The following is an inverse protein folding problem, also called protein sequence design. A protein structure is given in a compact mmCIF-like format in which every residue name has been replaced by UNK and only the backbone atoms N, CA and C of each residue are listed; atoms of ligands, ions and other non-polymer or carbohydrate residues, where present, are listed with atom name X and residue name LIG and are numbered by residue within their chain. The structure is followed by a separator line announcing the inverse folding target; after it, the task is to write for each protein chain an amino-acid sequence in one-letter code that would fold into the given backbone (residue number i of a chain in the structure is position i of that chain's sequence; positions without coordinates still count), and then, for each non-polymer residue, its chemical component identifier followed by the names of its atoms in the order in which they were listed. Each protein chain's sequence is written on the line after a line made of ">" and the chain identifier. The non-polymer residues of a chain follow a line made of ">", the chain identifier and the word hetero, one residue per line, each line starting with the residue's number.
data_IF_249532233504
#
_entry.id   IF_249532233504
#
_cell.length_a   1.000
_cell.length_b   1.000
_cell.length_c   1.000
_cell.angle_alpha   90.00
_cell.angle_beta   90.00
_cell.angle_gamma   90.00
#
_symmetry.space_group_name_H-M   'P 1'
#
loop_
_entity.id
_entity.type
_entity.pdbx_description
1 polymer ?
#
# COMPACT_ATOMS: atom_id res chain seq x y z
N UNK A 1 -14.41 3.82 -16.44
CA UNK A 1 -15.01 4.71 -15.07
C UNK A 1 -14.60 5.55 -14.79
N UNK A 2 -14.99 6.66 -13.63
CA UNK A 2 -14.35 7.42 -12.69
C UNK A 2 -14.34 6.73 -11.62
N UNK A 3 -13.45 7.02 -11.02
CA UNK A 3 -13.13 6.93 -9.50
C UNK A 3 -12.44 7.62 -8.89
N UNK A 4 -13.34 7.60 -7.42
CA UNK A 4 -12.57 8.54 -6.88
C UNK A 4 -10.99 7.88 -6.06
N UNK A 5 -10.06 8.42 -5.73
CA UNK A 5 -9.26 8.14 -5.36
C UNK A 5 -8.40 9.31 -3.84
N UNK A 6 -8.49 8.90 -2.92
CA UNK A 6 -8.27 9.66 -1.74
C UNK A 6 -6.44 9.07 -1.88
N UNK A 7 -5.63 10.17 -1.58
CA UNK A 7 -4.29 9.65 -1.29
C UNK A 7 -3.60 9.72 -2.49
N UNK A 8 -4.40 10.31 -3.66
CA UNK A 8 -4.01 9.96 -4.96
C UNK A 8 -2.61 10.23 -5.16
N UNK A 9 -2.11 11.43 -4.59
CA UNK A 9 -0.89 12.38 -4.78
C UNK A 9 0.15 11.27 -3.72
N UNK A 10 -0.28 10.98 -2.87
CA UNK A 10 0.78 10.44 -2.48
C UNK A 10 1.49 8.64 -3.79
N UNK A 11 2.86 8.17 -3.07
CA UNK A 11 3.30 6.98 -3.53
C UNK A 11 3.01 5.45 -4.51
N UNK A 12 2.12 5.35 -3.38
CA UNK A 12 0.53 3.92 -4.34
C UNK A 12 -0.29 4.92 -5.06
N UNK A 13 -1.16 6.08 -4.37
CA UNK A 13 -1.98 6.49 -5.27
C UNK A 13 -1.69 6.93 -6.55
N UNK A 14 -0.60 7.60 -6.77
CA UNK A 14 0.15 8.41 -7.92
C UNK A 14 -0.07 7.37 -9.32
N UNK A 15 0.39 6.15 -8.44
CA UNK A 15 1.00 4.67 -9.35
C UNK A 15 -0.47 4.23 -9.35
N UNK A 16 -1.60 4.17 -8.61
CA UNK A 16 -2.84 3.71 -8.90
C UNK A 16 -3.44 4.24 -9.76
N UNK A 17 -3.11 5.72 -9.53
CA UNK A 17 -3.58 6.74 -11.14
C UNK A 17 -3.42 6.36 -12.09
N UNK A 18 -2.58 6.33 -12.18
CA UNK A 18 -1.50 5.44 -13.75
C UNK A 18 -1.64 4.13 -14.05
N UNK A 19 -2.07 3.44 -13.20
CA UNK A 19 -2.47 2.43 -13.63
C UNK A 19 -4.14 2.15 -13.79
N UNK A 20 -5.08 3.08 -13.64
CA UNK A 20 -6.30 3.50 -13.83
C UNK A 20 -6.57 3.84 -15.27
N UNK A 21 -5.90 4.89 -15.45
CA UNK A 21 -5.35 5.77 -16.64
C UNK A 21 -4.84 4.71 -17.68
N UNK A 22 -3.80 4.07 -17.48
CA UNK A 22 -3.61 2.71 -18.48
C UNK A 22 -4.43 1.96 -18.60
N UNK A 23 -5.15 1.66 -17.94
CA UNK A 23 -6.46 0.65 -18.03
C UNK A 23 -7.77 1.41 -18.34
N UNK A 24 -7.84 2.43 -19.26
CA UNK A 24 -9.31 3.12 -19.69
C UNK A 24 -10.13 3.94 -18.64
N UNK A 25 -9.73 4.15 -17.49
CA UNK A 25 -10.39 4.97 -16.26
C UNK A 25 -9.94 5.85 -16.21
N UNK A 26 -10.37 6.66 -15.55
CA UNK A 26 -10.43 8.05 -15.23
C UNK A 26 -10.20 8.32 -13.74
N UNK A 27 -8.81 8.64 -13.04
CA UNK A 27 -8.95 8.80 -11.21
C UNK A 27 -9.52 10.51 -11.11
N UNK A 28 -10.26 10.39 -10.12
CA UNK A 28 -10.69 11.89 -9.20
C UNK A 28 -9.55 11.74 -8.12
N UNK A 29 -8.46 12.60 -8.15
CA UNK A 29 -7.86 12.69 -6.94
C UNK A 29 -8.62 13.35 -5.92
N UNK A 30 -8.15 13.31 -4.51
CA UNK A 30 -8.85 14.07 -3.56
C UNK A 30 -7.61 13.40 -2.30
N UNK A 31 -6.75 14.70 -2.17
CA UNK A 31 -5.31 14.89 -1.39
C UNK A 31 -5.55 16.08 -1.08
N UNK A 32 -5.40 15.97 0.36
CA UNK A 32 -4.93 17.10 1.14
C UNK A 32 -3.14 17.34 1.14
N UNK A 33 -2.50 17.07 0.83
CA UNK A 33 -1.11 17.02 0.46
C UNK A 33 0.01 17.38 1.39
N UNK A 34 -0.47 16.47 2.76
CA UNK A 34 -0.02 16.81 4.15
C UNK A 34 1.42 15.81 3.81
N UNK A 35 1.17 14.55 3.08
CA UNK A 35 2.46 13.61 2.32
C UNK A 35 2.64 13.91 0.65
N UNK A 36 1.51 13.77 0.61
CA UNK A 36 1.33 14.00 -1.25
C UNK A 36 2.19 14.92 -1.88
N UNK A 37 2.68 14.76 -3.12
CA UNK A 37 2.86 15.31 -3.72
C UNK A 37 2.14 15.70 -5.02
N UNK A 38 1.73 17.62 -5.30
CA UNK A 38 1.29 18.41 -6.36
C UNK A 38 1.89 17.93 -7.18
N UNK A 39 3.19 17.92 -7.79
CA UNK A 39 3.57 16.91 -8.90
C UNK A 39 3.00 15.76 -9.41
N UNK A 40 2.32 14.71 -8.89
CA UNK A 40 2.03 13.51 -9.27
C UNK A 40 0.50 13.81 -9.73
N UNK A 41 -0.26 14.98 -9.79
CA UNK A 41 -1.73 15.20 -10.02
C UNK A 41 -1.94 15.90 -11.21
N UNK A 42 -0.99 16.22 -11.53
CA UNK A 42 -0.68 16.96 -13.03
C UNK A 42 -1.52 15.95 -14.13
N UNK A 43 -1.72 16.70 -14.90
CA UNK A 43 -3.12 16.49 -16.32
C UNK A 43 -4.02 15.54 -15.44
N UNK A 44 -4.40 15.40 -14.62
CA UNK A 44 -5.85 14.46 -13.47
C UNK A 44 -6.42 15.65 -12.99
N UNK A 45 -8.05 15.26 -13.12
CA UNK A 45 -8.84 15.96 -11.97
C UNK A 45 -8.01 15.89 -10.67
N UNK A 46 -7.92 16.94 -9.87
CA UNK A 46 -7.72 17.27 -8.71
C UNK A 46 -8.06 17.99 -7.90
N UNK A 47 -8.79 17.42 -6.63
CA UNK A 47 -9.31 18.49 -5.54
C UNK A 47 -8.41 18.26 -4.36
N UNK A 48 -7.68 19.58 -4.05
CA UNK A 48 -6.87 19.78 -3.09
C UNK A 48 -7.84 19.54 -1.49
N UNK A 49 -7.83 18.88 -0.50
CA UNK A 49 -8.74 18.94 0.52
C UNK A 49 -8.11 18.02 1.61
N UNK A 50 -9.23 17.97 2.25
CA UNK A 50 -9.38 16.93 3.24
C UNK A 50 -10.77 15.77 3.48
N UNK A 51 -10.37 14.57 3.24
CA UNK A 51 -11.18 13.59 3.26
C UNK A 51 -12.41 13.34 4.23
N UNK A 52 -12.50 14.20 5.04
CA UNK A 52 -13.31 14.39 6.20
C UNK A 52 -14.15 15.50 5.48
N UNK A 53 -13.45 16.22 4.65
CA UNK A 53 -15.02 17.50 4.30
C UNK A 53 -15.77 17.39 3.63
N UNK A 54 -17.09 17.30 4.17
CA UNK A 54 -18.25 17.39 3.66
C UNK A 54 -18.48 18.07 2.31
N UNK A 55 -18.58 19.26 1.97
CA UNK A 55 -18.60 20.05 1.32
C UNK A 55 -18.18 20.07 -0.27
N UNK A 56 -16.82 19.61 0.04
CA UNK A 56 -15.28 19.48 -0.72
C UNK A 56 -15.80 18.39 -1.56
N UNK A 57 -16.57 17.17 -0.96
CA UNK A 57 -17.05 15.53 -0.99
C UNK A 57 -18.38 15.86 -1.97
N UNK A 58 -19.06 17.16 -1.51
CA UNK A 58 -20.41 17.34 -2.31
C UNK A 58 -20.27 17.70 -3.96
N UNK A 59 -19.13 18.80 -4.01
CA UNK A 59 -18.80 19.45 -5.17
C UNK A 59 -17.93 18.83 -5.64
N UNK A 60 -17.15 17.59 -5.86
CA UNK A 60 -16.89 16.41 -5.91
C UNK A 60 -18.05 15.64 -7.24
N UNK A 61 -18.72 15.33 -6.00
CA UNK A 61 -19.84 14.16 -6.36
C UNK A 61 -20.90 14.85 -7.91
N UNK A 62 -20.90 16.47 -7.76
CA UNK A 62 -21.47 17.06 -8.68
C UNK A 62 -20.94 17.37 -9.42
N UNK A 63 -19.44 17.83 -9.61
CA UNK A 63 -19.03 17.33 -10.86
C UNK A 63 -18.70 16.59 -11.35
N UNK A 64 -18.87 15.37 -10.75
CA UNK A 64 -18.56 13.54 -11.29
C UNK A 64 -19.69 12.81 -10.75
N UNK A 65 -20.86 13.24 -11.12
CA UNK A 65 -22.08 12.39 -10.85
C UNK A 65 -21.93 10.80 -11.35
N UNK A 66 -21.10 10.47 -11.91
CA UNK A 66 -21.01 8.87 -12.65
C UNK A 66 -19.62 8.48 -11.51
N UNK A 67 -19.46 8.96 -10.09
CA UNK A 67 -18.44 8.25 -9.64
C UNK A 67 -18.92 7.13 -8.92
N UNK A 68 -18.59 5.89 -9.07
CA UNK A 68 -19.65 4.11 -8.48
C UNK A 68 -18.14 4.01 -7.17
N UNK A 69 -17.04 4.24 -7.90
CA UNK A 69 -15.69 3.78 -6.65
C UNK A 69 -15.49 4.53 -5.90
N UNK A 70 -14.73 4.19 -4.65
CA UNK A 70 -13.51 5.26 -4.15
C UNK A 70 -12.75 4.27 -3.78
N UNK A 71 -11.50 4.36 -3.76
CA UNK A 71 -10.15 3.70 -3.50
C UNK A 71 -9.62 4.46 -2.83
N UNK A 72 -9.55 4.31 -1.53
CA UNK A 72 -9.21 5.03 -0.43
C UNK A 72 -7.75 4.67 0.05
N UNK A 73 -7.09 5.12 -0.40
CA UNK A 73 -5.70 5.35 0.16
C UNK A 73 -5.13 6.46 0.86
N UNK A 74 -5.54 7.56 1.52
CA UNK A 74 -5.02 8.46 2.39
C UNK A 74 -5.36 8.19 4.18
N UNK A 75 -4.13 7.96 4.39
CA UNK A 75 -3.50 7.79 5.67
C UNK A 75 -2.07 8.10 5.82
N UNK A 76 -1.88 8.48 7.05
CA UNK A 76 -0.86 8.46 7.67
C UNK A 76 0.24 7.20 7.99
N UNK A 77 1.28 6.67 7.30
CA UNK A 77 2.40 5.45 7.64
C UNK A 77 3.36 5.25 8.32
N UNK A 78 3.78 5.83 8.87
CA UNK A 78 5.30 5.73 9.60
C UNK A 78 5.11 5.48 10.70
N UNK A 79 5.12 3.99 11.29
CA UNK A 79 5.63 3.59 12.59
C UNK A 79 5.66 3.70 13.66
N UNK A 80 6.96 4.66 13.49
CA UNK A 80 7.71 4.99 14.17
C UNK A 80 7.10 6.21 14.90
N UNK A 81 6.50 7.12 13.77
CA UNK A 81 6.10 8.50 14.22
C UNK A 81 4.55 8.44 14.88
N UNK A 82 4.08 7.06 14.53
CA UNK A 82 2.77 6.52 15.06
C UNK A 82 2.36 5.99 16.77
N UNK A 83 3.65 5.96 17.57
CA UNK A 83 3.71 5.44 18.62
C UNK A 83 4.42 6.79 19.26
N UNK A 84 4.91 7.70 18.85
CA UNK A 84 5.22 8.96 19.30
C UNK A 84 4.34 9.64 19.35
N UNK A 85 3.16 9.91 18.42
CA UNK A 85 2.08 10.84 18.08
C UNK A 85 0.63 9.84 17.28
N UNK A 86 0.11 9.15 18.92
CA UNK A 86 -0.60 8.33 18.44
C UNK A 86 -1.96 8.64 17.90
N UNK A 87 -2.18 10.06 18.68
CA UNK A 87 -3.36 10.99 18.66
C UNK A 87 -3.39 11.81 16.94
N UNK A 88 -2.79 11.63 16.38
CA UNK A 88 -2.37 12.05 14.37
C UNK A 88 -2.93 11.39 13.89
N UNK A 89 -2.35 9.89 14.17
CA UNK A 89 -2.69 8.73 13.43
C UNK A 89 -4.31 8.17 13.79
N UNK A 90 -4.61 8.16 14.64
CA UNK A 90 -6.28 7.65 15.09
C UNK A 90 -6.91 8.70 14.83
N UNK A 91 -7.13 10.40 14.68
CA UNK A 91 -7.35 11.41 13.84
C UNK A 91 -7.71 11.46 12.05
N UNK A 92 -6.23 11.05 11.55
CA UNK A 92 -5.94 11.33 10.41
C UNK A 92 -7.24 9.58 9.63
N UNK A 93 -6.61 8.62 10.48
CA UNK A 93 -6.53 7.44 10.34
C UNK A 93 -8.33 6.88 10.15
N UNK A 94 -8.65 7.37 10.87
CA UNK A 94 -9.70 6.53 11.99
C UNK A 94 -10.94 7.65 11.93
N UNK A 95 -10.89 8.78 12.48
CA UNK A 95 -11.86 9.72 12.65
C UNK A 95 -12.49 10.24 11.25
N UNK A 96 -11.29 10.65 10.72
CA UNK A 96 -11.74 11.43 9.13
C UNK A 96 -12.23 10.03 8.67
N UNK A 97 -11.06 8.71 8.00
CA UNK A 97 -11.94 7.77 7.34
C UNK A 97 -13.55 7.82 7.52
N UNK A 98 -14.17 7.51 9.04
CA UNK A 98 -15.57 7.53 9.36
C UNK A 98 -16.30 8.37 8.52
N UNK A 99 -15.72 9.39 8.63
CA UNK A 99 -16.65 11.05 8.11
C UNK A 99 -16.40 10.63 6.58
N UNK A 100 -15.75 9.82 5.96
CA UNK A 100 -15.16 9.90 4.60
C UNK A 100 -16.68 8.86 4.02
N UNK A 101 -16.64 7.68 4.71
CA UNK A 101 -17.55 6.20 4.37
C UNK A 101 -19.33 6.90 4.55
N UNK A 102 -19.24 7.62 5.47
CA UNK A 102 -20.32 8.29 6.03
C UNK A 102 -20.92 9.33 5.01
N UNK A 103 -20.62 10.32 4.61
CA UNK A 103 -19.94 11.34 3.08
C UNK A 103 -20.55 10.65 1.79
N UNK A 104 -19.46 9.22 1.43
CA UNK A 104 -19.52 8.37 0.52
C UNK A 104 -21.34 8.04 0.69
N UNK A 105 -21.69 7.61 1.52
CA UNK A 105 -23.45 6.60 1.54
C UNK A 105 -23.85 7.55 1.09
N UNK A 106 -23.74 9.13 1.89
CA UNK A 106 -25.26 9.69 1.88
C UNK A 106 -25.15 10.28 0.38
N UNK A 107 -23.90 10.55 -0.45
CA UNK A 107 -23.74 10.56 -1.71
C UNK A 107 -23.75 9.84 -2.60
N UNK A 108 -24.29 8.36 -2.45
CA UNK A 108 -24.78 6.85 -3.17
C UNK A 108 -23.36 6.43 -3.56
N UNK A 109 -22.39 6.79 -3.31
CA UNK A 109 -20.80 6.01 -3.37
C UNK A 109 -20.74 4.92 -2.64
N UNK A 110 -21.38 3.61 -3.20
CA UNK A 110 -21.48 2.55 -1.56
C UNK A 110 -20.49 1.12 -2.48
N UNK A 111 -19.30 1.37 -3.63
CA UNK A 111 -18.36 0.48 -3.43
C UNK A 111 -16.71 1.19 -3.00
N UNK A 112 -16.43 0.47 -1.95
CA UNK A 112 -14.90 1.11 -1.53
C UNK A 112 -13.95 -0.26 -1.63
N UNK A 113 -12.91 0.52 -2.29
CA UNK A 113 -11.70 -0.38 -2.34
C UNK A 113 -10.71 -0.05 -0.99
N UNK A 114 -10.32 -0.46 0.01
CA UNK A 114 -9.77 0.48 1.22
C UNK A 114 -7.92 -0.38 1.11
N UNK A 115 -7.29 0.21 1.15
CA UNK A 115 -5.59 0.05 1.54
C UNK A 115 -5.49 0.08 2.95
N UNK A 116 -5.42 -1.70 2.97
CA UNK A 116 -5.07 -1.94 4.69
C UNK A 116 -3.41 -2.51 4.42
N UNK A 117 -2.95 -2.99 5.37
CA UNK A 117 -1.88 -3.56 5.67
C UNK A 117 -1.60 -5.67 6.20
N UNK A 118 -0.68 -5.41 5.81
CA UNK A 118 -0.01 -7.12 6.32
C UNK A 118 0.58 -6.99 7.82
N UNK A 119 0.67 -5.55 8.06
CA UNK A 119 1.11 -5.05 9.85
C UNK A 119 -0.32 -5.53 10.60
N UNK A 120 -0.93 -5.60 10.26
CA UNK A 120 -2.54 -6.19 10.90
C UNK A 120 -2.36 -7.86 11.45
N UNK A 121 -1.64 -8.56 10.88
CA UNK A 121 -1.58 -9.99 11.20
C UNK A 121 -0.75 -10.50 12.35
N UNK A 122 -1.36 -11.65 13.33
CA UNK A 122 0.10 -11.75 14.22
C UNK A 122 1.44 -12.78 13.30
N UNK A 123 2.04 -13.11 14.01
CA UNK A 123 3.28 -13.45 13.63
C UNK A 123 2.34 -15.22 13.28
N UNK A 124 3.06 -15.84 12.24
CA UNK A 124 2.68 -17.37 12.48
C UNK A 124 4.35 -18.40 12.16
N UNK A 125 3.90 -19.40 12.31
CA UNK A 125 4.95 -20.41 12.22
C UNK A 125 6.05 -20.44 11.36
N UNK A 126 4.90 -20.55 10.34
CA UNK A 126 5.68 -20.96 8.62
C UNK A 126 5.72 -19.62 8.19
N UNK A 127 5.52 -17.94 8.77
CA UNK A 127 5.76 -17.40 8.08
C UNK A 127 4.48 -16.94 7.11
N UNK A 128 3.42 -17.60 6.82
CA UNK A 128 2.41 -17.59 5.33
C UNK A 128 1.15 -17.44 6.04
N UNK A 129 1.18 -16.58 5.90
CA UNK A 129 -0.39 -15.42 6.25
C UNK A 129 -1.63 -15.42 5.15
N UNK A 130 -2.89 -15.95 6.08
CA UNK A 130 -3.86 -16.16 5.12
C UNK A 130 -4.69 -15.17 5.86
N UNK A 131 -6.01 -14.61 4.62
CA UNK A 131 -6.74 -13.75 5.14
C UNK A 131 -7.92 -14.05 6.49
N UNK A 132 -7.83 -15.33 6.76
CA UNK A 132 -8.35 -16.17 7.84
C UNK A 132 -7.32 -16.34 9.02
N UNK A 133 -5.72 -15.65 9.34
CA UNK A 133 -5.19 -15.81 9.96
C UNK A 133 -5.08 -15.17 10.99
N UNK A 134 -4.92 -14.98 12.36
CA UNK A 134 -5.03 -14.37 13.55
C UNK A 134 -4.31 -12.88 13.17
N UNK A 135 -5.63 -11.88 13.59
CA UNK A 135 -5.15 -10.21 13.29
C UNK A 135 -4.58 -9.52 14.99
N UNK A 136 -3.73 -9.37 15.03
CA UNK A 136 -3.00 -9.17 16.27
C UNK A 136 -2.00 -7.61 15.82
N UNK A 137 -2.51 -6.14 15.63
CA UNK A 137 -1.54 -5.07 15.31
C UNK A 137 -0.84 -4.74 16.67
N UNK A 138 0.23 -4.54 16.20
CA UNK A 138 1.73 -4.18 17.27
C UNK A 138 1.99 -2.83 17.06
N UNK A 139 1.38 -2.19 16.25
CA UNK A 139 1.81 -0.43 16.08
C UNK A 139 0.45 0.59 16.29
N UNK A 140 0.44 1.81 16.62
CA UNK A 140 -0.85 2.84 16.45
C UNK A 140 -1.59 2.84 15.16
N UNK A 141 -0.54 2.58 14.08
CA UNK A 141 -0.37 3.03 12.70
C UNK A 141 -1.51 1.36 12.46
N UNK A 142 -0.66 0.19 12.80
CA UNK A 142 -1.28 -1.29 12.36
C UNK A 142 -2.62 -1.10 13.23
N UNK A 143 -2.80 -0.77 14.14
CA UNK A 143 -4.43 -0.31 15.15
C UNK A 143 -5.23 0.21 13.79
N UNK A 144 -4.47 1.46 13.70
CA UNK A 144 -5.90 2.30 13.13
C UNK A 144 -5.97 1.48 11.86
N UNK A 145 -5.64 1.08 10.97
CA UNK A 145 -5.57 -0.33 9.46
C UNK A 145 -6.68 -1.14 9.87
N UNK A 146 -6.28 -1.76 11.29
CA UNK A 146 -7.12 -2.55 11.53
C UNK A 146 -9.08 -1.85 11.78
N UNK A 147 -9.09 -1.39 12.75
CA UNK A 147 -10.21 -0.60 13.00
C UNK A 147 -10.90 -0.34 11.64
N UNK A 148 -10.00 0.30 10.79
CA UNK A 148 -10.69 0.84 9.62
C UNK A 148 -11.29 -0.10 8.59
N UNK A 149 -10.75 -1.59 9.07
CA UNK A 149 -11.24 -2.82 8.46
C UNK A 149 -13.05 -3.17 8.98
N UNK A 150 -12.63 -2.81 10.42
CA UNK A 150 -13.98 -3.37 11.39
C UNK A 150 -15.29 -2.29 10.78
N UNK A 151 -14.87 -0.35 11.07
CA UNK A 151 -15.55 -0.07 10.50
C UNK A 151 -16.16 0.22 9.44
N UNK A 152 -15.57 -0.18 8.27
CA UNK A 152 -15.65 -0.37 6.71
C UNK A 152 -16.39 -1.68 6.62
N UNK A 153 -16.27 -2.89 7.59
CA UNK A 153 -17.20 -4.09 7.49
C UNK A 153 -18.60 -3.44 7.97
N UNK A 154 -18.64 -2.70 9.29
CA UNK A 154 -19.88 -2.59 10.00
C UNK A 154 -20.38 -1.34 9.10
N UNK A 155 -20.02 -0.52 8.48
CA UNK A 155 -20.58 0.18 7.30
C UNK A 155 -21.40 -0.36 6.20
N UNK A 156 -20.74 -1.67 5.56
CA UNK A 156 -21.25 -2.38 4.71
C UNK A 156 -22.44 -3.36 5.24
N UNK A 157 -22.53 -3.45 6.22
CA UNK A 157 -23.73 -4.45 7.00
C UNK A 157 -24.51 -3.45 7.84
N UNK A 158 -24.38 -2.63 8.04
CA UNK A 158 -25.70 -1.31 8.37
C UNK A 158 -26.14 -0.78 7.36
N UNK A 159 -25.59 -0.39 5.89
CA UNK A 159 -25.42 0.67 5.03
C UNK A 159 -25.95 0.25 3.68
N UNK A 160 -25.61 -0.75 3.72
CA UNK A 160 -25.71 -1.42 1.99
C UNK A 160 -24.41 -1.05 1.24
N UNK A 161 -23.33 -0.63 2.20
CA UNK A 161 -22.35 -0.21 1.17
C UNK A 161 -21.76 -1.81 0.95
N UNK A 162 -20.49 -1.49 -0.02
CA UNK A 162 -19.74 -2.99 -0.25
C UNK A 162 -18.44 -2.67 -0.05
N UNK A 163 -17.31 -3.03 0.41
CA UNK A 163 -16.23 -2.89 1.02
C UNK A 163 -15.18 -4.32 0.45
N UNK A 164 -13.92 -3.92 -0.20
CA UNK A 164 -12.96 -4.44 -0.75
C UNK A 164 -11.70 -4.48 0.14
N UNK A 165 -10.69 -4.67 1.08
CA UNK A 165 -9.75 -4.38 1.76
C UNK A 165 -8.68 -5.12 1.49
N UNK A 166 -7.87 -4.67 0.81
CA UNK A 166 -5.99 -5.06 0.21
C UNK A 166 -5.73 -4.91 1.38
N UNK A 167 -4.90 -6.47 2.30
CA UNK A 167 -3.91 -6.17 3.00
C UNK A 167 -2.76 -6.77 2.39
N UNK A 168 -1.56 -5.60 2.12
CA UNK A 168 -0.50 -6.07 1.49
C UNK A 168 1.07 -5.54 2.16
N UNK A 169 2.03 -6.33 1.50
CA UNK A 169 3.17 -6.43 2.57
C UNK A 169 4.25 -4.99 1.94
N UNK A 170 5.60 -5.48 1.36
CA UNK A 170 6.81 -4.40 1.60
C UNK A 170 6.64 -3.62 0.02
N UNK A 171 6.45 -2.79 -0.26
CA UNK A 171 6.27 -2.20 -1.64
C UNK A 171 8.03 -1.89 -2.42
N UNK A 172 8.17 -2.39 -3.33
CA UNK A 172 9.50 -1.19 -3.77
C UNK A 172 9.42 -1.22 -5.53
N UNK A 173 9.84 -0.86 -6.08
CA UNK A 173 9.97 -0.48 -7.35
C UNK A 173 9.25 0.99 -7.90
N UNK A 174 8.78 1.03 -9.09
CA UNK A 174 8.32 2.47 -9.06
C UNK A 174 7.12 2.61 -10.37
N UNK A 175 6.40 3.28 -11.11
CA UNK A 175 5.70 3.27 -11.71
C UNK A 175 6.52 2.78 -12.78
N UNK A 176 6.13 1.89 -14.04
CA UNK A 176 7.23 1.53 -15.14
C UNK A 176 7.71 2.49 -16.69
N UNK A 177 7.10 3.51 -15.81
CA UNK A 177 7.07 4.91 -17.40
C UNK A 177 7.47 6.14 -16.39
N UNK A 178 7.74 5.54 -15.65
CA UNK A 178 8.66 6.71 -14.33
C UNK A 178 8.03 7.74 -14.01
N UNK A 179 6.28 8.27 -14.17
CA UNK A 179 5.47 9.05 -13.96
C UNK A 179 5.49 9.65 -12.16
N UNK A 180 5.77 8.14 -11.80
CA UNK A 180 5.27 8.41 -9.76
C UNK A 180 5.98 7.57 -9.37
N UNK A 181 6.85 7.68 -8.43
CA UNK A 181 7.98 6.63 -7.30
C UNK A 181 8.11 7.23 -6.05
N UNK A 182 8.90 6.41 -5.20
CA UNK A 182 9.09 6.98 -3.84
C UNK A 182 10.00 8.37 -3.77
N UNK A 183 9.19 9.40 -2.79
CA UNK A 183 10.14 10.85 -2.85
C UNK A 183 10.54 11.42 -1.64
N UNK A 184 10.00 10.22 -0.28
CA UNK A 184 11.17 10.23 0.55
C UNK A 184 12.33 10.80 0.22
N UNK A 185 12.90 11.81 0.35
CA UNK A 185 14.58 12.65 0.48
C UNK A 185 15.44 11.28 1.23
N UNK A 186 14.84 10.75 2.15
CA UNK A 186 15.88 9.70 3.13
C UNK A 186 14.98 8.42 3.41
N UNK A 187 14.76 7.81 2.84
CA UNK A 187 13.58 6.46 2.84
C UNK A 187 14.55 5.70 3.92
N UNK A 188 13.56 5.54 5.11
CA UNK A 188 14.03 4.45 6.16
C UNK A 188 13.74 3.38 5.71
N UNK A 189 13.05 2.99 4.59
CA UNK A 189 12.54 1.28 4.38
C UNK A 189 14.16 0.77 3.74
N UNK A 190 13.74 -0.90 3.58
CA UNK A 190 15.49 -1.04 3.19
C UNK A 190 16.01 -0.79 2.03
N UNK A 191 15.25 -0.53 1.08
CA UNK A 191 15.84 -0.47 -0.43
C UNK A 191 16.72 0.88 -0.31
N UNK A 192 16.23 2.17 0.46
CA UNK A 192 16.95 3.16 0.59
C UNK A 192 17.31 3.09 1.47
N UNK A 193 17.62 2.61 2.38
CA UNK A 193 19.17 2.22 3.12
C UNK A 193 20.31 1.43 2.40
N UNK A 194 19.90 0.10 1.66
CA UNK A 194 20.90 -0.16 0.77
C UNK A 194 21.50 0.94 -0.26
N UNK A 195 20.34 1.84 -1.08
CA UNK A 195 20.99 2.69 -1.69
C UNK A 195 21.78 3.78 -1.38
N UNK A 196 22.10 4.01 -0.20
CA UNK A 196 22.74 5.00 0.43
C UNK A 196 23.72 4.42 0.85
N UNK A 197 24.20 2.86 1.17
CA UNK A 197 25.29 1.97 1.59
C UNK A 197 26.35 1.93 -0.12
N UNK A 198 24.76 1.81 -0.86
CA UNK A 198 26.06 1.55 -2.21
C UNK A 198 26.47 3.01 -2.54
N UNK A 199 25.81 4.07 -2.61
CA UNK A 199 26.37 5.54 -3.14
C UNK A 199 27.39 6.41 -2.18
N UNK A 200 27.28 5.94 -1.10
CA UNK A 200 27.67 7.00 0.13
C UNK A 200 28.99 6.39 0.56
N UNK A 201 30.19 6.95 0.22
CA UNK A 201 31.53 6.21 0.81
C UNK A 201 31.29 5.90 2.68
N UNK A 202 31.70 4.54 2.55
CA UNK A 202 31.65 4.76 4.15
C UNK A 202 30.45 4.72 4.70
N UNK A 203 29.46 4.69 4.29
CA UNK A 203 27.91 4.21 4.88
C UNK A 203 28.04 1.91 4.65
N UNK A 204 27.55 1.80 5.78
CA UNK A 204 27.21 0.64 6.30
C UNK A 204 25.95 0.08 6.08
N UNK A 205 25.18 -0.94 5.64
CA UNK A 205 24.01 -1.26 5.85
C UNK A 205 24.12 -2.82 6.68
N UNK A 206 23.15 -2.17 7.73
CA UNK A 206 23.25 -3.40 8.67
C UNK A 206 21.77 -4.25 8.55
N UNK A 207 22.34 -5.50 8.69
CA UNK A 207 21.73 -6.48 8.63
C UNK A 207 20.94 -6.64 9.98
N UNK A 208 20.01 -6.78 10.61
CA UNK A 208 19.25 -6.21 11.83
C UNK A 208 18.89 -7.74 12.11
N UNK A 209 19.29 -8.43 13.31
CA UNK A 209 18.39 -10.36 13.46
C UNK A 209 19.02 -11.05 12.71
N UNK A 210 19.87 -11.68 12.83
CA UNK A 210 20.35 -12.69 11.75
C UNK A 210 20.44 -14.40 12.31
N UNK A 211 19.29 -14.66 13.55
CA UNK A 211 19.13 -15.86 14.11
C UNK A 211 18.18 -15.87 14.24
N UNK A 212 17.32 -15.88 13.36
CA UNK A 212 15.76 -16.09 13.31
C UNK A 212 15.35 -17.41 12.70
N UNK A 213 14.51 -18.14 13.16
CA UNK A 213 14.34 -19.46 12.82
C UNK A 213 13.43 -19.55 11.17
N UNK A 214 14.53 -18.79 9.77
CA UNK A 214 14.71 -18.36 8.58
C UNK A 214 15.38 -19.09 7.94
N UNK A 215 15.38 -19.81 6.53
CA UNK A 215 16.47 -20.33 5.93
C UNK A 215 18.20 -20.01 5.55
N UNK A 216 18.39 -18.35 6.26
CA UNK A 216 19.55 -18.00 6.01
C UNK A 216 19.85 -17.23 7.64
N UNK A 217 18.50 -17.31 8.63
CA UNK A 217 18.99 -16.57 9.88
C UNK A 217 18.08 -15.30 9.74
N UNK A 218 18.55 -14.49 8.98
CA UNK A 218 17.80 -13.13 8.45
C UNK A 218 16.24 -13.14 8.57
N UNK A 219 15.95 -11.92 8.64
CA UNK A 219 14.26 -11.64 8.65
C UNK A 219 13.75 -11.92 7.28
N UNK A 220 12.39 -12.34 7.20
CA UNK A 220 11.98 -13.02 5.35
C UNK A 220 10.75 -11.54 5.49
N UNK A 221 10.63 -11.31 4.02
CA UNK A 221 9.78 -10.28 3.60
C UNK A 221 9.05 -10.69 2.43
N UNK A 222 7.67 -10.23 2.21
CA UNK A 222 7.60 -10.52 0.76
C UNK A 222 7.22 -8.88 0.36
N UNK A 223 8.30 -8.75 -1.06
CA UNK A 223 8.14 -7.63 -1.94
C UNK A 223 7.60 -8.03 -2.72
N UNK A 224 6.49 -7.14 -2.95
CA UNK A 224 5.77 -6.86 -4.08
C UNK A 224 5.80 -5.07 -4.94
N UNK A 225 6.15 -5.61 -6.38
CA UNK A 225 6.31 -4.17 -6.96
C UNK A 225 5.32 -3.12 -7.42
N UNK A 226 5.35 -1.93 -6.93
CA UNK A 226 4.78 -1.03 -7.10
C UNK A 226 3.12 -1.02 -8.14
N UNK A 227 3.44 -1.22 -8.81
CA UNK A 227 2.96 -1.56 -10.33
C UNK A 227 2.19 -2.60 -10.10
N UNK A 228 2.64 -3.80 -9.63
CA UNK A 228 1.39 -4.97 -9.23
C UNK A 228 0.98 -4.54 -8.48
N UNK A 229 0.81 -4.14 -7.58
CA UNK A 229 0.04 -3.57 -6.76
C UNK A 229 -1.14 -2.70 -7.19
N UNK A 230 -0.37 -1.81 -8.02
CA UNK A 230 -1.51 -0.91 -8.51
C UNK A 230 -2.36 -1.01 -9.54
N UNK A 231 -1.91 -3.01 -10.53
CA UNK A 231 -3.15 -3.73 -10.91
C UNK A 231 -3.77 -3.89 -10.05
N UNK A 232 -3.57 -4.64 -8.56
CA UNK A 232 -4.42 -5.26 -7.75
C UNK A 232 -5.66 -4.50 -8.12
N UNK A 233 -5.55 -3.13 -7.50
CA UNK A 233 -6.66 -2.10 -6.95
C UNK A 233 -7.47 -1.85 -8.85
N UNK A 234 -6.86 -1.79 -9.78
CA UNK A 234 -7.56 -1.76 -10.88
C UNK A 234 -8.33 -2.92 -11.28
N UNK A 235 -7.64 -4.26 -10.86
CA UNK A 235 -8.32 -5.67 -11.05
C UNK A 235 -9.97 -5.80 -9.82
N UNK A 236 -9.21 -5.01 -8.75
CA UNK A 236 -10.20 -4.95 -7.39
C UNK A 236 -11.48 -4.14 -7.87
N UNK A 237 -11.67 -3.40 -8.64
CA UNK A 237 -12.67 -2.39 -9.10
C UNK A 237 -13.50 -3.44 -10.37
N UNK A 238 -12.63 -3.78 -11.07
CA UNK A 238 -13.15 -4.23 -12.43
C UNK A 238 -13.92 -5.79 -12.35
N UNK A 239 -13.27 -6.42 -11.32
CA UNK A 239 -13.98 -7.42 -10.59
C UNK A 239 -14.80 -7.58 -9.81
N UNK A 240 -15.10 -6.39 -8.99
CA UNK A 240 -15.70 -6.00 -7.66
C UNK A 240 -16.93 -6.91 -7.74
N UNK A 241 -17.70 -7.11 -8.42
CA UNK A 241 -19.30 -7.66 -8.55
C UNK A 241 -19.06 -9.45 -8.62
N UNK A 242 -18.09 -9.56 -9.27
CA UNK A 242 -17.50 -11.26 -9.43
C UNK A 242 -16.72 -12.08 -8.20
N UNK A 243 -15.84 -11.00 -7.37
CA UNK A 243 -15.22 -11.38 -6.33
C UNK A 243 -16.57 -11.77 -5.31
N UNK A 244 -17.09 -10.52 -4.89
CA UNK A 244 -18.50 -11.27 -3.74
C UNK A 244 -19.76 -12.30 -4.69
N UNK A 245 -19.56 -12.52 -5.74
CA UNK A 245 -20.44 -13.09 -6.10
C UNK A 245 -19.69 -14.95 -6.25
N UNK A 246 -18.83 -15.04 -6.12
CA UNK A 246 -17.54 -15.67 -6.02
C UNK A 246 -17.63 -16.98 -4.69
N UNK A 247 -18.54 -16.09 -3.99
CA UNK A 247 -18.07 -16.70 -2.41
C UNK A 247 -19.19 -17.20 -2.03
N UNK A 248 -20.20 -17.47 -2.67
CA UNK A 248 -21.31 -18.44 -2.55
C UNK A 248 -22.19 -17.53 -1.44
N UNK A 249 -22.25 -16.46 -0.96
CA UNK A 249 -22.39 -16.34 0.45
C UNK A 249 -23.27 -14.33 -0.27
N UNK A 250 -24.44 -14.58 -0.89
CA UNK A 250 -24.79 -12.92 -1.57
C UNK A 250 -25.03 -11.85 0.04
N UNK A 251 -24.43 -12.59 1.15
CA UNK A 251 -24.63 -11.86 2.40
C UNK A 251 -23.32 -11.03 2.88
N UNK A 252 -22.44 -11.50 2.77
CA UNK A 252 -21.20 -10.68 2.92
C UNK A 252 -20.69 -9.54 2.50
N UNK A 253 -21.11 -8.34 2.67
CA UNK A 253 -20.68 -6.93 1.92
C UNK A 253 -19.75 -6.31 2.27
N UNK A 254 -18.66 -7.32 3.00
CA UNK A 254 -16.76 -6.93 2.70
C UNK A 254 -16.06 -8.62 2.60
N UNK A 255 -15.06 -8.02 2.22
CA UNK A 255 -13.83 -8.84 2.16
C UNK A 255 -12.55 -8.68 2.58
N UNK A 256 -11.80 -9.61 2.49
CA UNK A 256 -10.48 -9.20 2.77
C UNK A 256 -9.67 -9.94 1.48
N UNK A 257 -8.42 -9.31 1.30
CA UNK A 257 -7.70 -9.97 0.26
C UNK A 257 -6.01 -9.92 0.71
N UNK A 258 -5.40 -10.79 0.58
CA UNK A 258 -4.30 -10.84 0.50
C UNK A 258 -3.21 -10.43 -0.62
N UNK A 259 -2.68 -9.23 -0.69
CA UNK A 259 -1.85 -8.95 -1.95
C UNK A 259 -0.30 -9.16 -1.79
N UNK A 260 0.50 -10.01 -2.25
CA UNK A 260 1.80 -10.23 -2.33
C UNK A 260 2.20 -11.04 -3.30
N UNK A 261 3.59 -11.32 -3.26
CA UNK A 261 3.71 -12.58 -4.28
C UNK A 261 3.93 -13.76 -4.21
N UNK A 262 3.48 -14.10 -3.03
CA UNK A 262 3.46 -15.82 -2.49
C UNK A 262 4.65 -16.14 -1.45
N UNK A 263 6.11 -15.56 -2.03
CA UNK A 263 7.59 -15.48 -2.17
C UNK A 263 7.88 -14.40 -1.12
N UNK A 264 8.04 -15.34 0.19
CA UNK A 264 9.00 -14.83 1.20
C UNK A 264 10.58 -14.52 0.60
N UNK A 265 10.97 -13.37 0.97
CA UNK A 265 12.21 -13.07 0.86
C UNK A 265 13.29 -12.41 1.89
N UNK A 266 14.06 -13.09 1.96
CA UNK A 266 15.00 -12.95 3.59
C UNK A 266 15.60 -11.75 3.07
N UNK A 267 16.42 -10.87 4.06
CA UNK A 267 17.19 -9.41 4.15
C UNK A 267 18.40 -10.19 2.93
N UNK A 268 19.03 -11.02 3.46
CA UNK A 268 20.22 -11.32 2.84
C UNK A 268 20.06 -11.47 1.58
N UNK A 269 19.10 -12.41 0.74
CA UNK A 269 18.46 -12.08 -0.48
C UNK A 269 18.16 -11.30 -0.66
N UNK A 270 17.37 -10.02 -0.69
CA UNK A 270 17.48 -8.82 -1.13
C UNK A 270 18.63 -8.04 -1.55
N UNK A 271 19.43 -8.16 -0.27
CA UNK A 271 20.90 -7.68 -0.39
C UNK A 271 21.44 -8.43 -1.60
N UNK A 272 21.65 -9.41 -2.12
CA UNK A 272 21.92 -10.26 -3.24
C UNK A 272 21.58 -10.05 -4.46
N UNK A 273 20.13 -10.12 -4.42
CA UNK A 273 19.34 -9.30 -5.60
C UNK A 273 20.03 -7.57 -5.61
N UNK A 274 19.89 -7.10 -4.97
CA UNK A 274 20.26 -5.55 -5.24
C UNK A 274 21.83 -5.49 -5.66
N UNK A 275 22.70 -6.50 -5.45
CA UNK A 275 24.11 -6.02 -5.74
C UNK A 275 24.13 -6.99 -7.13
N UNK A 276 23.44 -7.91 -7.68
CA UNK A 276 23.02 -8.57 -8.95
C UNK A 276 22.61 -7.56 -9.70
N UNK A 277 21.31 -6.68 -9.08
CA UNK A 277 21.26 -5.30 -10.08
C UNK A 277 22.23 -3.86 -10.20
N UNK A 278 23.07 -3.29 -9.26
CA UNK A 278 24.02 -2.57 -9.20
C UNK A 278 25.36 -3.42 -10.05
N UNK A 279 25.70 -4.66 -9.75
CA UNK A 279 26.90 -5.02 -10.93
C UNK A 279 27.60 -5.48 -9.51
N UNK A 280 27.83 -4.73 -8.53
CA UNK A 280 28.77 -4.35 -7.37
C UNK A 280 28.64 -5.05 -5.97
N UNK A 281 29.06 -5.11 -4.86
CA UNK A 281 29.04 -5.85 -3.61
C UNK A 281 28.59 -4.11 -2.97
N UNK A 282 27.46 -4.53 -2.07
CA UNK A 282 27.27 -3.52 -1.01
C UNK A 282 28.05 -3.77 0.62
N UNK A 283 28.57 -2.33 0.77
CA UNK A 283 29.38 -2.51 2.19
C UNK A 283 27.77 -3.14 3.29
N UNK A 284 28.00 -4.24 4.39
CA UNK A 284 27.48 -4.86 5.07
C UNK A 284 27.98 -4.95 6.23
N UNK A 285 27.09 -5.27 7.62
CA UNK A 285 27.31 -5.71 8.62
C UNK A 285 25.90 -6.33 9.10
N UNK A 286 26.38 -7.58 10.03
CA UNK A 286 25.40 -7.89 10.60
C UNK A 286 25.20 -7.04 12.11
N UNK A 287 24.01 -6.71 12.63
CA UNK A 287 23.53 -6.21 13.71
C UNK A 287 22.55 -7.12 14.78
N UNK A 288 21.83 -6.65 15.90
CA UNK A 288 21.66 -6.86 16.86
C UNK A 288 19.94 -6.94 15.84
N UNK A 289 18.70 -7.84 16.36
CA UNK A 289 17.76 -7.32 15.94
C UNK A 289 16.78 -5.67 16.58
N UNK A 290 16.24 -5.01 15.82
CA UNK A 290 15.92 -3.70 16.67
C UNK A 290 14.31 -4.10 17.51
N UNK A 291 14.20 -3.64 18.43
CA UNK A 291 13.06 -3.36 19.62
C UNK A 291 11.96 -3.37 18.87
N UNK A 292 11.28 -4.70 19.03
CA UNK A 292 10.09 -5.11 18.11
C UNK A 292 10.43 -5.97 16.98
N UNK A 293 11.66 -5.83 16.19
CA UNK A 293 11.78 -6.87 15.15
C UNK A 293 11.14 -8.36 15.34
N UNK A 294 10.19 -8.75 13.97
CA UNK A 294 9.41 -9.64 14.12
C UNK A 294 10.38 -10.71 12.69
N UNK A 295 10.49 -11.82 12.95
CA UNK A 295 10.90 -12.84 11.90
C UNK A 295 10.91 -12.38 11.20
N UNK A 296 9.36 -12.15 10.57
CA UNK A 296 8.41 -11.97 9.23
C UNK A 296 7.58 -12.37 8.81
N UNK A 297 7.16 -12.26 7.97
CA UNK A 297 5.54 -12.47 7.13
C UNK A 297 5.18 -12.65 5.31
N UNK A 298 4.81 -13.41 5.31
CA UNK A 298 4.61 -13.44 3.45
C UNK A 298 2.97 -13.92 3.16
N UNK A 299 2.33 -13.14 2.25
CA UNK A 299 0.91 -13.59 1.78
C UNK A 299 1.19 -14.95 0.71
N UNK A 300 -0.33 -15.73 1.79
CA UNK A 300 -0.82 -16.50 1.02
C UNK A 300 -2.33 -15.72 0.34
N UNK A 301 -1.55 -15.81 -1.65
CA UNK A 301 -2.07 -15.13 -2.48
C UNK A 301 -3.16 -15.92 -3.35
N UNK A 302 -3.68 -16.99 -2.40
CA UNK A 302 -5.06 -17.71 -3.59
C UNK A 302 -6.21 -17.11 -3.78
N UNK A 303 -6.44 -16.22 -2.67
CA UNK A 303 -7.89 -15.62 -2.95
C UNK A 303 -7.84 -14.11 -3.75
N UNK A 304 -6.68 -13.41 -3.71
CA UNK A 304 -6.09 -12.62 -4.72
C UNK A 304 -6.45 -13.30 -6.69
N UNK A 305 -5.85 -14.40 -6.83
CA UNK A 305 -5.87 -14.72 -7.95
C UNK A 305 -7.32 -15.48 -8.36
N UNK A 306 -8.37 -15.86 -7.61
CA UNK A 306 -9.15 -16.44 -6.99
C UNK A 306 -10.45 -15.49 -7.67
N UNK A 307 -10.40 -14.38 -6.71
CA UNK A 307 -11.61 -13.74 -6.99
C UNK A 307 -11.49 -12.40 -7.53
N UNK A 308 -10.32 -11.76 -7.66
CA UNK A 308 -9.88 -10.52 -8.85
C UNK A 308 -8.98 -11.02 -10.05
N UNK A 309 -8.96 -11.90 -9.86
CA UNK A 309 -7.60 -13.00 -11.40
C UNK A 309 -6.70 -11.47 -11.49
N UNK A 310 -5.69 -11.94 -9.92
CA UNK A 310 -4.61 -11.00 -10.10
C UNK A 310 -3.75 -12.05 -9.26
N UNK A 311 -1.99 -11.57 -10.38
CA UNK A 311 -0.73 -11.87 -9.57
C UNK A 311 0.18 -11.32 -9.80
N UNK A 312 1.13 -11.32 -9.36
CA UNK A 312 2.23 -10.47 -9.83
C UNK A 312 3.33 -10.65 -10.87
N UNK A 313 3.61 -9.73 -11.45
CA UNK A 313 4.14 -10.17 -12.74
C UNK A 313 5.78 -9.93 -12.67
N UNK A 314 6.60 -8.64 -11.76
CA UNK A 314 7.39 -8.35 -11.53
C UNK A 314 8.53 -9.13 -10.27
N UNK A 315 9.48 -9.06 -10.84
CA UNK A 315 10.54 -9.47 -9.44
C UNK A 315 11.50 -8.69 -9.08
N UNK A 316 11.49 -9.12 -7.25
CA UNK A 316 12.37 -8.64 -6.82
C UNK A 316 13.64 -7.49 -7.38
N UNK A 317 14.24 -8.21 -8.29
CA UNK A 317 15.01 -7.50 -9.24
C UNK A 317 14.97 -6.66 -10.08
N UNK A 318 13.59 -6.61 -10.91
CA UNK A 318 12.80 -5.46 -11.67
C UNK A 318 12.40 -4.49 -10.71
N UNK A 319 11.39 -5.00 -9.40
CA UNK A 319 11.68 -3.65 -8.18
C UNK A 319 12.72 -3.20 -7.58
N UNK A 320 13.46 -3.49 -7.62
CA UNK A 320 15.01 -2.74 -7.58
C UNK A 320 15.45 -2.12 -8.63
N UNK A 321 15.61 -2.33 -9.79
CA UNK A 321 15.70 -1.75 -11.10
C UNK A 321 14.86 -0.71 -11.38
N UNK A 322 14.21 -0.95 -11.16
CA UNK A 322 12.60 0.47 -11.12
C UNK A 322 13.36 1.67 -10.29
N UNK A 323 13.17 1.23 -9.32
CA UNK A 323 13.31 1.95 -7.98
C UNK A 323 14.80 3.08 -8.27
N UNK A 324 15.88 2.23 -8.49
CA UNK A 324 17.17 2.94 -9.21
C UNK A 324 16.85 4.00 -10.25
N UNK A 325 16.13 3.44 -11.37
CA UNK A 325 16.06 4.33 -12.48
C UNK A 325 15.45 5.59 -11.98
N UNK A 326 14.35 5.40 -10.93
CA UNK A 326 13.17 6.13 -10.34
C UNK A 326 13.99 7.30 -9.62
N UNK A 327 14.90 6.94 -9.00
CA UNK A 327 15.74 7.69 -8.00
C UNK A 327 16.96 9.35 -9.32
N UNK A 328 17.37 8.26 -10.37
CA UNK A 328 18.13 9.07 -11.36
C UNK A 328 17.16 10.21 -11.76
N UNK A 329 15.79 10.05 -11.54
CA UNK A 329 14.93 10.66 -12.81
C UNK A 329 14.10 11.79 -11.87
N UNK A 330 13.96 11.36 -10.57
CA UNK A 330 12.88 11.96 -9.48
C UNK A 330 13.10 13.17 -9.72
N UNK A 331 14.21 13.84 -9.25
CA UNK A 331 14.76 15.31 -9.16
C UNK A 331 14.31 15.94 -10.31
N UNK A 332 13.74 15.60 -11.60
CA UNK A 332 13.57 16.45 -12.45
C UNK A 332 11.42 16.58 -12.69
N UNK A 333 11.18 15.89 -11.88
CA UNK A 333 9.82 15.86 -11.39
C UNK A 333 9.25 16.57 -10.51
N UNK A 334 9.97 16.13 -9.23
CA UNK A 334 9.50 16.29 -8.20
C UNK A 334 10.42 17.45 -7.76
N UNK A 335 10.08 18.64 -6.97
CA UNK A 335 10.50 19.93 -6.11
C UNK A 335 10.72 19.45 -5.01
N UNK A 336 11.91 19.10 -4.21
CA UNK A 336 12.62 19.39 -2.59
C UNK A 336 12.59 20.03 -2.38
#
# INVERSE_FOLDING_TARGET
>A
MKVLVTGGAGYIGSTVCSALEDNGHTPIILDSLIQGREEFTKDKIFYKGDISDKALLEKIFKENPEIKFTIHLAALIIVPESVEKPYEYYHNNVVKSIELFKNLNALGCKNIVFSSSASVYEDVEDFMVSETSPVRPRSPYARTKYMMEMVLEDFCVAYGMRGISLRYFNLIGADPKFRSGAYVKSPSHVLGTLLNAASEEGKVFKITGTDWPTRDGSAIRDYIHVWDLAIAHVKAIENFDKAFNLLGNQKEPYLVINLGTGTGVTVKELVTAFEKVIGRPVNKENAKPRLGDVPGACANVSRAKELIAWETSYSVEDGIRDALKWDEVREDIIKF
#
